data_IF_843202184695
#
_entry.id   IF_843202184695
#
_cell.length_a   1.000
_cell.length_b   1.000
_cell.length_c   1.000
_cell.angle_alpha   90.00
_cell.angle_beta   90.00
_cell.angle_gamma   90.00
#
_symmetry.space_group_name_H-M   'P 1'
#
loop_
_entity.id
_entity.type
_entity.pdbx_description
1 polymer ?
2 non-polymer ?
3 water ?
#
# COMPACT_ATOMS: atom_id res chain seq x y z
N UNK A 6 -7.17 -13.36 10.95
CA UNK A 6 -6.03 -12.41 11.09
C UNK A 6 -6.35 -11.07 10.41
N UNK A 7 -6.26 -11.01 9.08
CA UNK A 7 -6.50 -9.78 8.31
C UNK A 7 -7.84 -9.64 7.59
N UNK A 8 -8.45 -8.46 7.70
CA UNK A 8 -9.70 -8.21 6.99
C UNK A 8 -9.33 -7.27 5.83
N UNK A 9 -9.08 -7.82 4.65
CA UNK A 9 -8.71 -7.01 3.50
C UNK A 9 -9.90 -6.60 2.65
N UNK A 10 -10.13 -5.29 2.58
CA UNK A 10 -11.20 -4.70 1.79
C UNK A 10 -10.60 -4.04 0.57
N UNK A 11 -10.53 -4.80 -0.51
CA UNK A 11 -9.97 -4.30 -1.75
C UNK A 11 -10.67 -4.88 -2.95
N UNK A 12 -10.11 -4.66 -4.12
CA UNK A 12 -10.77 -5.11 -5.32
C UNK A 12 -10.27 -6.46 -5.77
N UNK A 13 -11.08 -7.10 -6.60
CA UNK A 13 -10.78 -8.38 -7.19
C UNK A 13 -10.88 -8.26 -8.72
N UNK A 14 -9.99 -8.97 -9.40
CA UNK A 14 -9.97 -9.02 -10.85
C UNK A 14 -9.81 -10.49 -11.25
N UNK A 15 -10.59 -10.92 -12.24
CA UNK A 15 -10.54 -12.31 -12.70
C UNK A 15 -9.14 -12.63 -13.09
N UNK A 16 -8.56 -11.75 -13.90
CA UNK A 16 -7.21 -11.87 -14.41
C UNK A 16 -6.29 -10.84 -13.80
N UNK A 17 -5.00 -11.15 -13.77
CA UNK A 17 -4.02 -10.21 -13.25
C UNK A 17 -3.97 -10.02 -11.75
N UNK A 18 -3.07 -9.16 -11.30
CA UNK A 18 -2.90 -8.93 -9.87
C UNK A 18 -2.99 -7.49 -9.41
N UNK A 19 -4.14 -7.14 -8.87
CA UNK A 19 -4.38 -5.80 -8.38
C UNK A 19 -5.29 -5.97 -7.18
N UNK A 20 -5.21 -5.06 -6.22
CA UNK A 20 -6.07 -5.15 -5.06
C UNK A 20 -5.89 -6.40 -4.21
N UNK A 21 -6.99 -7.12 -3.98
CA UNK A 21 -6.98 -8.32 -3.16
C UNK A 21 -6.18 -9.43 -3.81
N UNK A 22 -6.14 -9.46 -5.13
CA UNK A 22 -5.39 -10.49 -5.85
C UNK A 22 -3.89 -10.24 -5.68
N UNK A 23 -3.53 -9.02 -5.32
CA UNK A 23 -2.14 -8.66 -5.12
C UNK A 23 -1.74 -8.80 -3.64
N UNK A 24 -2.73 -8.73 -2.75
CA UNK A 24 -2.44 -8.82 -1.33
C UNK A 24 -2.71 -10.16 -0.64
N UNK A 25 -3.50 -11.06 -1.24
CA UNK A 25 -3.83 -12.32 -0.58
C UNK A 25 -2.83 -13.46 -0.69
N UNK A 26 -2.29 -13.71 -1.88
CA UNK A 26 -1.29 -14.76 -2.04
C UNK A 26 -0.21 -14.47 -0.99
N UNK A 27 0.52 -13.35 -1.14
CA UNK A 27 1.57 -13.00 -0.18
C UNK A 27 1.15 -13.24 1.26
N UNK A 28 0.30 -12.37 1.77
CA UNK A 28 -0.16 -12.49 3.14
C UNK A 28 -0.44 -13.93 3.52
N UNK A 29 -0.88 -14.73 2.53
CA UNK A 29 -1.17 -16.16 2.77
C UNK A 29 0.11 -16.98 2.81
N UNK A 30 0.91 -16.87 1.74
CA UNK A 30 2.16 -17.62 1.63
C UNK A 30 3.12 -17.23 2.74
N UNK A 31 2.78 -16.19 3.47
CA UNK A 31 3.60 -15.78 4.59
C UNK A 31 2.99 -16.52 5.76
N UNK A 32 1.69 -16.81 5.65
CA UNK A 32 1.01 -17.54 6.70
C UNK A 32 -0.01 -16.72 7.46
N UNK A 33 -0.64 -15.77 6.79
CA UNK A 33 -1.65 -14.95 7.46
C UNK A 33 -3.02 -15.47 7.03
N UNK A 34 -3.94 -15.54 7.98
CA UNK A 34 -5.29 -16.02 7.72
C UNK A 34 -5.98 -14.80 7.10
N UNK A 35 -6.06 -14.77 5.78
CA UNK A 35 -6.67 -13.63 5.12
C UNK A 35 -8.15 -13.77 4.79
N UNK A 36 -8.93 -12.82 5.28
CA UNK A 36 -10.35 -12.75 5.01
C UNK A 36 -10.51 -11.62 3.99
N UNK A 37 -11.09 -11.94 2.84
CA UNK A 37 -11.20 -10.96 1.76
C UNK A 37 -12.57 -10.53 1.35
N UNK A 38 -12.76 -9.21 1.38
CA UNK A 38 -13.99 -8.60 0.93
C UNK A 38 -13.67 -7.83 -0.34
N UNK A 39 -14.16 -8.34 -1.47
CA UNK A 39 -13.92 -7.73 -2.76
C UNK A 39 -14.79 -6.51 -3.00
N UNK A 40 -14.18 -5.33 -3.02
CA UNK A 40 -14.89 -4.08 -3.24
C UNK A 40 -15.51 -4.09 -4.64
N UNK A 41 -14.83 -4.69 -5.60
CA UNK A 41 -15.38 -4.77 -6.94
C UNK A 41 -14.89 -6.07 -7.53
N UNK A 42 -15.54 -6.53 -8.59
CA UNK A 42 -15.10 -7.74 -9.28
C UNK A 42 -15.09 -7.36 -10.71
N UNK A 43 -13.92 -6.98 -11.19
CA UNK A 43 -13.74 -6.60 -12.58
C UNK A 43 -12.99 -7.72 -13.28
N UNK A 44 -13.07 -7.75 -14.61
CA UNK A 44 -12.41 -8.76 -15.42
C UNK A 44 -10.90 -8.55 -15.49
N UNK A 45 -10.45 -7.31 -15.24
CA UNK A 45 -9.03 -6.95 -15.25
C UNK A 45 -8.98 -5.47 -14.89
N UNK A 46 -7.81 -4.97 -14.51
CA UNK A 46 -7.70 -3.56 -14.14
C UNK A 46 -8.00 -2.64 -15.32
N UNK A 47 -8.41 -1.42 -15.02
CA UNK A 47 -8.81 -0.44 -16.04
C UNK A 47 -7.70 0.16 -16.87
N UNK A 48 -6.57 -0.54 -16.97
CA UNK A 48 -5.43 -0.06 -17.75
C UNK A 48 -5.37 -0.81 -19.06
N UNK A 49 -6.15 -1.87 -19.16
CA UNK A 49 -6.26 -2.64 -20.40
C UNK A 49 -7.17 -1.77 -21.29
N UNK A 50 -7.26 -2.09 -22.58
CA UNK A 50 -8.12 -1.30 -23.46
C UNK A 50 -9.56 -1.36 -22.96
N UNK A 51 -10.15 -2.55 -22.98
CA UNK A 51 -11.52 -2.74 -22.52
C UNK A 51 -11.53 -3.30 -21.08
N UNK A 52 -12.73 -3.37 -20.49
CA UNK A 52 -12.95 -3.92 -19.15
C UNK A 52 -14.42 -3.89 -18.79
N UNK A 53 -14.84 -4.88 -18.02
CA UNK A 53 -16.21 -4.94 -17.57
C UNK A 53 -16.33 -5.50 -16.16
N UNK A 54 -17.49 -5.28 -15.55
CA UNK A 54 -17.68 -5.80 -14.21
C UNK A 54 -18.67 -5.07 -13.33
N UNK A 55 -18.62 -5.38 -12.04
CA UNK A 55 -19.49 -4.76 -11.08
C UNK A 55 -18.73 -4.18 -9.89
N UNK A 56 -19.37 -3.24 -9.22
CA UNK A 56 -18.79 -2.57 -8.07
C UNK A 56 -19.71 -2.86 -6.90
N UNK A 57 -19.17 -2.86 -5.68
CA UNK A 57 -19.98 -3.15 -4.53
C UNK A 57 -20.31 -1.80 -3.94
N UNK A 58 -21.50 -1.68 -3.36
CA UNK A 58 -21.86 -0.41 -2.77
C UNK A 58 -21.74 -0.46 -1.25
N UNK A 59 -22.11 0.63 -0.61
CA UNK A 59 -22.02 0.72 0.85
C UNK A 59 -22.94 -0.23 1.60
N UNK A 60 -24.15 -0.44 1.09
CA UNK A 60 -25.08 -1.33 1.76
C UNK A 60 -24.62 -2.77 1.63
N UNK A 61 -24.18 -3.14 0.42
CA UNK A 61 -23.70 -4.49 0.14
C UNK A 61 -22.51 -4.80 1.02
N UNK A 62 -21.64 -3.81 1.23
CA UNK A 62 -20.46 -3.99 2.06
C UNK A 62 -20.96 -4.19 3.48
N UNK A 63 -21.97 -3.40 3.81
CA UNK A 63 -22.63 -3.42 5.11
C UNK A 63 -23.14 -4.86 5.37
N UNK A 64 -23.91 -5.34 4.40
CA UNK A 64 -24.49 -6.67 4.45
C UNK A 64 -23.49 -7.73 4.89
N UNK A 65 -22.34 -7.80 4.22
CA UNK A 65 -21.28 -8.78 4.52
C UNK A 65 -20.67 -8.62 5.90
N UNK A 66 -20.46 -7.38 6.33
CA UNK A 66 -19.86 -7.18 7.65
C UNK A 66 -20.89 -7.70 8.62
N UNK A 67 -22.15 -7.37 8.36
CA UNK A 67 -23.25 -7.81 9.20
C UNK A 67 -23.17 -9.32 9.39
N UNK A 68 -23.11 -10.03 8.27
CA UNK A 68 -23.02 -11.46 8.35
C UNK A 68 -21.94 -11.89 9.31
N UNK A 69 -20.76 -11.29 9.21
CA UNK A 69 -19.67 -11.66 10.09
C UNK A 69 -19.97 -11.35 11.56
N UNK A 70 -20.78 -10.33 11.82
CA UNK A 70 -21.09 -9.99 13.21
C UNK A 70 -21.92 -11.09 13.85
N UNK A 71 -23.06 -11.36 13.22
CA UNK A 71 -23.99 -12.36 13.70
C UNK A 71 -23.37 -13.69 14.06
N UNK A 72 -22.29 -14.07 13.39
CA UNK A 72 -21.65 -15.35 13.71
C UNK A 72 -20.52 -15.16 14.71
N UNK A 73 -20.45 -13.97 15.29
CA UNK A 73 -19.40 -13.61 16.25
C UNK A 73 -18.03 -14.11 15.79
N UNK A 74 -17.65 -13.71 14.58
CA UNK A 74 -16.37 -14.07 14.01
C UNK A 74 -15.71 -12.78 13.54
N UNK A 75 -16.29 -11.66 13.96
CA UNK A 75 -15.78 -10.36 13.58
C UNK A 75 -14.61 -9.88 14.44
N UNK A 76 -13.67 -10.77 14.74
CA UNK A 76 -12.50 -10.37 15.52
C UNK A 76 -11.26 -10.43 14.61
N UNK A 77 -10.61 -9.29 14.45
CA UNK A 77 -9.45 -9.21 13.57
C UNK A 77 -8.13 -8.70 14.11
N UNK A 78 -7.06 -9.34 13.65
CA UNK A 78 -5.67 -8.98 13.99
C UNK A 78 -5.26 -7.70 13.19
N UNK A 79 -5.52 -7.73 11.89
CA UNK A 79 -5.22 -6.59 11.04
C UNK A 79 -6.34 -6.26 10.06
N UNK A 80 -6.33 -5.03 9.60
CA UNK A 80 -7.29 -4.58 8.61
C UNK A 80 -6.53 -3.79 7.56
N UNK A 81 -6.71 -4.22 6.33
CA UNK A 81 -6.02 -3.64 5.21
C UNK A 81 -6.96 -3.15 4.09
N UNK A 82 -6.88 -1.86 3.79
CA UNK A 82 -7.68 -1.28 2.73
C UNK A 82 -6.81 -0.52 1.74
N UNK A 83 -7.38 -0.24 0.57
CA UNK A 83 -6.63 0.47 -0.44
C UNK A 83 -7.52 1.35 -1.31
N UNK A 84 -7.40 1.17 -2.61
CA UNK A 84 -8.12 1.95 -3.59
C UNK A 84 -9.65 1.86 -3.63
N UNK A 85 -10.30 3.01 -3.47
CA UNK A 85 -11.75 3.11 -3.53
C UNK A 85 -12.08 4.39 -4.29
N UNK A 86 -13.26 4.45 -4.89
CA UNK A 86 -13.73 5.61 -5.65
C UNK A 86 -14.98 6.19 -5.04
N UNK A 87 -15.72 5.37 -4.30
CA UNK A 87 -16.96 5.75 -3.65
C UNK A 87 -16.67 6.34 -2.27
N UNK A 88 -16.98 7.62 -2.11
CA UNK A 88 -16.74 8.31 -0.84
C UNK A 88 -17.53 7.61 0.27
N UNK A 89 -18.74 7.18 -0.09
CA UNK A 89 -19.62 6.49 0.84
C UNK A 89 -18.99 5.14 1.21
N UNK A 90 -18.50 4.43 0.20
CA UNK A 90 -17.88 3.15 0.47
C UNK A 90 -16.75 3.34 1.47
N UNK A 91 -15.94 4.36 1.22
CA UNK A 91 -14.82 4.67 2.09
C UNK A 91 -15.30 4.97 3.49
N UNK A 92 -16.40 5.73 3.58
CA UNK A 92 -16.96 6.11 4.87
C UNK A 92 -17.37 4.86 5.65
N UNK A 93 -18.24 4.07 5.02
CA UNK A 93 -18.73 2.83 5.58
C UNK A 93 -17.55 2.04 6.14
N UNK A 94 -16.45 2.05 5.41
CA UNK A 94 -15.25 1.33 5.84
C UNK A 94 -14.71 1.87 7.15
N UNK A 95 -14.78 3.17 7.35
CA UNK A 95 -14.23 3.70 8.59
C UNK A 95 -15.02 3.21 9.80
N UNK A 96 -16.35 3.25 9.70
CA UNK A 96 -17.21 2.75 10.77
C UNK A 96 -16.73 1.34 11.16
N UNK A 97 -16.78 0.43 10.19
CA UNK A 97 -16.36 -0.95 10.40
C UNK A 97 -15.05 -0.99 11.18
N UNK A 98 -13.98 -0.45 10.61
CA UNK A 98 -12.66 -0.47 11.26
C UNK A 98 -12.67 0.00 12.72
N UNK A 99 -13.64 0.84 13.08
CA UNK A 99 -13.73 1.34 14.45
C UNK A 99 -14.09 0.19 15.38
N UNK A 100 -15.30 -0.33 15.18
CA UNK A 100 -15.79 -1.46 15.96
C UNK A 100 -14.71 -2.50 16.02
N UNK A 101 -14.27 -2.99 14.88
CA UNK A 101 -13.22 -3.99 14.91
C UNK A 101 -12.10 -3.60 15.84
N UNK A 102 -11.97 -2.32 16.15
CA UNK A 102 -10.95 -1.86 17.07
C UNK A 102 -11.32 -2.11 18.52
N UNK A 103 -12.63 -2.13 18.80
CA UNK A 103 -13.18 -2.36 20.13
C UNK A 103 -13.10 -3.81 20.50
N UNK A 104 -13.21 -4.71 19.53
CA UNK A 104 -13.16 -6.14 19.79
C UNK A 104 -11.72 -6.53 20.13
N UNK A 105 -10.79 -6.25 19.22
CA UNK A 105 -9.39 -6.53 19.52
C UNK A 105 -8.79 -5.15 19.82
N UNK A 106 -8.16 -5.05 21.01
CA UNK A 106 -7.58 -3.77 21.36
C UNK A 106 -7.06 -3.06 20.12
N UNK A 107 -5.85 -3.41 19.73
CA UNK A 107 -5.47 -2.81 18.49
C UNK A 107 -4.98 -3.64 17.30
N UNK A 108 -5.99 -3.95 16.49
CA UNK A 108 -5.69 -4.64 15.26
C UNK A 108 -5.20 -3.44 14.41
N UNK A 109 -3.94 -3.50 14.03
CA UNK A 109 -3.37 -2.40 13.29
C UNK A 109 -4.11 -2.21 11.99
N UNK A 110 -4.48 -0.98 11.63
CA UNK A 110 -5.16 -0.67 10.37
C UNK A 110 -4.11 -0.22 9.35
N UNK A 111 -3.85 -1.03 8.33
CA UNK A 111 -2.90 -0.65 7.32
C UNK A 111 -3.69 -0.03 6.19
N UNK A 112 -3.42 1.24 5.93
CA UNK A 112 -4.12 2.00 4.92
C UNK A 112 -3.25 2.61 3.81
N UNK A 113 -3.43 2.15 2.57
CA UNK A 113 -2.74 2.70 1.39
C UNK A 113 -3.75 3.72 0.86
N UNK A 114 -3.52 5.00 1.12
CA UNK A 114 -4.43 6.07 0.69
C UNK A 114 -4.36 6.46 -0.79
N UNK A 115 -4.63 5.50 -1.67
CA UNK A 115 -4.58 5.71 -3.09
C UNK A 115 -5.41 6.89 -3.63
N UNK A 116 -4.73 7.92 -4.13
CA UNK A 116 -5.44 9.06 -4.71
C UNK A 116 -4.94 9.49 -6.10
N UNK A 117 -3.69 9.15 -6.42
CA UNK A 117 -3.16 9.53 -7.72
C UNK A 117 -1.65 9.44 -7.78
N UNK A 118 -1.04 10.03 -8.80
CA UNK A 118 0.39 9.97 -8.91
C UNK A 118 1.07 11.25 -9.36
N UNK A 119 2.36 11.32 -9.03
CA UNK A 119 3.16 12.48 -9.37
C UNK A 119 4.19 12.21 -10.44
N UNK A 120 4.53 13.27 -11.16
CA UNK A 120 5.50 13.26 -12.23
C UNK A 120 6.14 14.58 -11.70
N UNK A 121 7.40 14.79 -11.98
CA UNK A 121 8.16 15.96 -11.48
C UNK A 121 7.41 17.26 -11.11
N UNK A 122 6.55 17.72 -12.01
CA UNK A 122 5.82 18.94 -11.74
C UNK A 122 4.71 18.90 -10.70
N UNK A 123 3.68 18.09 -10.96
CA UNK A 123 2.56 18.02 -10.05
C UNK A 123 1.93 16.63 -9.99
N UNK A 124 0.64 16.54 -10.28
CA UNK A 124 -0.01 15.24 -10.21
C UNK A 124 -1.29 15.04 -10.99
N UNK A 125 -1.70 13.78 -11.08
CA UNK A 125 -2.92 13.39 -11.78
C UNK A 125 -3.73 12.48 -10.85
N UNK A 126 -4.90 12.93 -10.42
CA UNK A 126 -5.72 12.12 -9.54
C UNK A 126 -6.50 11.02 -10.28
N UNK A 127 -6.69 9.90 -9.57
CA UNK A 127 -7.40 8.73 -10.09
C UNK A 127 -8.87 8.84 -9.68
N UNK A 128 -9.07 9.23 -8.43
CA UNK A 128 -10.39 9.34 -7.83
C UNK A 128 -10.97 10.74 -7.94
N UNK A 129 -12.30 10.88 -7.75
CA UNK A 129 -12.84 12.23 -7.84
C UNK A 129 -12.31 12.97 -6.61
N UNK A 130 -12.20 14.29 -6.70
CA UNK A 130 -11.65 15.08 -5.60
C UNK A 130 -12.37 15.06 -4.25
N UNK A 131 -13.64 14.71 -4.23
CA UNK A 131 -14.41 14.70 -2.98
C UNK A 131 -13.94 13.67 -1.97
N UNK A 132 -13.16 12.68 -2.42
CA UNK A 132 -12.65 11.64 -1.52
C UNK A 132 -11.56 12.23 -0.63
N UNK A 133 -10.90 13.27 -1.12
CA UNK A 133 -9.83 13.92 -0.40
C UNK A 133 -10.21 14.27 1.03
N UNK A 134 -11.30 15.04 1.22
CA UNK A 134 -11.72 15.41 2.58
C UNK A 134 -11.85 14.20 3.51
N UNK A 135 -12.57 13.17 3.06
CA UNK A 135 -12.78 11.96 3.85
C UNK A 135 -11.47 11.32 4.33
N UNK A 136 -10.50 11.14 3.43
CA UNK A 136 -9.21 10.56 3.84
C UNK A 136 -8.57 11.42 4.90
N UNK A 137 -8.45 12.71 4.60
CA UNK A 137 -7.85 13.68 5.51
C UNK A 137 -8.60 13.77 6.86
N UNK A 138 -9.89 14.06 6.79
CA UNK A 138 -10.73 14.21 7.98
C UNK A 138 -11.11 12.91 8.72
N UNK A 139 -11.77 11.97 8.06
CA UNK A 139 -12.20 10.73 8.73
C UNK A 139 -11.26 9.53 8.67
N UNK A 140 -10.79 9.17 7.49
CA UNK A 140 -9.92 8.00 7.37
C UNK A 140 -8.63 8.06 8.19
N UNK A 141 -7.61 8.75 7.66
CA UNK A 141 -6.30 8.84 8.33
C UNK A 141 -6.25 8.93 9.87
N UNK A 142 -7.15 9.72 10.49
CA UNK A 142 -7.09 9.80 11.95
C UNK A 142 -7.18 8.44 12.68
N UNK A 143 -7.57 7.39 11.95
CA UNK A 143 -7.70 6.07 12.54
C UNK A 143 -6.75 5.01 12.02
N UNK A 144 -6.05 5.29 10.92
CA UNK A 144 -5.09 4.33 10.37
C UNK A 144 -3.88 4.25 11.28
N UNK A 145 -3.24 3.09 11.31
CA UNK A 145 -2.06 2.92 12.17
C UNK A 145 -0.75 2.77 11.39
N UNK A 146 -0.88 2.66 10.08
CA UNK A 146 0.24 2.53 9.15
C UNK A 146 -0.30 3.03 7.82
N UNK A 147 0.42 3.92 7.15
CA UNK A 147 -0.02 4.47 5.86
C UNK A 147 1.13 4.46 4.86
N UNK A 148 0.83 4.16 3.59
CA UNK A 148 1.86 4.06 2.56
C UNK A 148 1.63 4.94 1.31
N UNK A 149 1.62 6.25 1.48
CA UNK A 149 1.40 7.21 0.37
C UNK A 149 2.51 7.53 -0.64
N UNK A 150 2.07 8.20 -1.70
CA UNK A 150 2.93 8.70 -2.75
C UNK A 150 3.48 9.97 -2.14
N UNK A 151 4.24 10.72 -2.94
CA UNK A 151 4.76 11.99 -2.48
C UNK A 151 3.56 12.88 -2.72
N UNK A 152 2.94 12.65 -3.87
CA UNK A 152 1.76 13.35 -4.32
C UNK A 152 0.71 13.19 -3.26
N UNK A 153 0.44 11.94 -2.93
CA UNK A 153 -0.54 11.62 -1.92
C UNK A 153 -0.20 12.32 -0.60
N UNK A 154 1.04 12.19 -0.13
CA UNK A 154 1.41 12.87 1.11
C UNK A 154 1.15 14.37 1.02
N UNK A 155 1.51 14.98 -0.10
CA UNK A 155 1.27 16.40 -0.28
C UNK A 155 -0.23 16.70 -0.22
N UNK A 156 -1.04 15.91 -0.91
CA UNK A 156 -2.49 16.11 -0.89
C UNK A 156 -3.10 16.06 0.51
N UNK A 157 -2.62 15.15 1.34
CA UNK A 157 -3.14 15.03 2.71
C UNK A 157 -2.75 16.21 3.59
N UNK A 158 -1.44 16.45 3.69
CA UNK A 158 -0.94 17.54 4.52
C UNK A 158 -1.21 18.90 3.91
N UNK A 159 -1.38 18.94 2.59
CA UNK A 159 -1.63 20.18 1.89
C UNK A 159 -0.32 20.89 1.63
N UNK A 160 0.77 20.26 2.04
CA UNK A 160 2.10 20.83 1.85
C UNK A 160 2.86 20.13 0.70
N UNK A 161 3.44 20.95 -0.18
CA UNK A 161 4.18 20.46 -1.35
C UNK A 161 5.66 20.19 -0.98
N UNK A 162 6.17 19.00 -1.28
CA UNK A 162 7.56 18.62 -0.96
C UNK A 162 8.62 18.99 -2.01
N UNK A 163 9.56 19.86 -1.64
CA UNK A 163 10.62 20.32 -2.55
C UNK A 163 11.97 19.73 -2.26
N UNK A 164 12.17 19.28 -1.03
CA UNK A 164 13.44 18.69 -0.64
C UNK A 164 13.22 17.53 0.31
N UNK A 165 14.31 16.93 0.77
CA UNK A 165 14.22 15.80 1.67
C UNK A 165 13.74 16.26 3.05
N UNK A 166 14.33 17.32 3.59
CA UNK A 166 13.91 17.80 4.91
C UNK A 166 12.45 18.19 4.86
N UNK A 167 12.06 18.85 3.78
CA UNK A 167 10.67 19.27 3.66
C UNK A 167 9.83 18.01 3.78
N UNK A 168 10.34 16.92 3.22
CA UNK A 168 9.65 15.64 3.26
C UNK A 168 9.47 15.11 4.69
N UNK A 169 10.56 15.01 5.43
CA UNK A 169 10.50 14.53 6.82
C UNK A 169 9.51 15.31 7.67
N UNK A 170 9.34 16.60 7.37
CA UNK A 170 8.43 17.46 8.12
C UNK A 170 6.96 17.31 7.73
N UNK A 171 6.74 16.65 6.59
CA UNK A 171 5.38 16.44 6.12
C UNK A 171 4.92 15.10 6.69
N UNK A 172 5.89 14.25 6.99
CA UNK A 172 5.60 12.96 7.58
C UNK A 172 5.19 13.22 9.02
N UNK A 173 5.86 14.16 9.66
CA UNK A 173 5.53 14.53 11.02
C UNK A 173 4.11 15.02 11.06
N UNK A 174 3.73 15.87 10.11
CA UNK A 174 2.35 16.36 10.05
C UNK A 174 1.44 15.14 10.00
N UNK A 175 1.89 14.09 9.31
CA UNK A 175 1.13 12.86 9.21
C UNK A 175 1.06 12.15 10.56
N UNK A 176 2.21 11.93 11.18
CA UNK A 176 2.29 11.27 12.48
C UNK A 176 1.29 11.87 13.46
N UNK A 177 1.37 13.18 13.63
CA UNK A 177 0.49 13.87 14.57
C UNK A 177 -0.96 13.71 14.13
N UNK A 178 -1.14 13.30 12.87
CA UNK A 178 -2.49 13.06 12.39
C UNK A 178 -2.98 11.77 13.03
N UNK A 179 -2.04 10.85 13.26
CA UNK A 179 -2.37 9.59 13.89
C UNK A 179 -1.39 8.45 13.68
N UNK A 180 -1.22 7.99 12.44
CA UNK A 180 -0.32 6.88 12.10
C UNK A 180 1.01 6.92 12.80
N UNK A 181 1.31 5.95 13.65
CA UNK A 181 2.62 5.94 14.32
C UNK A 181 3.63 5.45 13.29
N UNK A 182 3.15 5.27 12.06
CA UNK A 182 4.03 4.84 10.97
C UNK A 182 3.59 5.50 9.66
N UNK A 183 4.60 5.99 8.93
CA UNK A 183 4.42 6.66 7.66
C UNK A 183 5.53 6.18 6.78
N UNK A 184 5.22 5.88 5.53
CA UNK A 184 6.23 5.43 4.59
C UNK A 184 5.92 6.00 3.25
N UNK A 185 6.73 6.97 2.81
CA UNK A 185 6.51 7.54 1.48
C UNK A 185 7.15 6.51 0.58
N UNK A 186 6.32 5.76 -0.14
CA UNK A 186 6.76 4.67 -0.98
C UNK A 186 7.44 5.03 -2.30
N UNK A 187 7.46 6.31 -2.63
CA UNK A 187 8.12 6.76 -3.85
C UNK A 187 8.11 8.28 -3.88
N UNK A 188 9.03 8.89 -4.64
CA UNK A 188 9.10 10.35 -4.69
C UNK A 188 9.91 10.87 -5.85
N UNK A 189 9.72 12.17 -6.13
CA UNK A 189 10.38 12.90 -7.22
C UNK A 189 11.79 13.35 -6.83
N UNK A 190 12.09 13.29 -5.54
CA UNK A 190 13.39 13.71 -5.06
C UNK A 190 14.50 12.93 -5.73
N UNK A 191 15.56 13.62 -6.13
CA UNK A 191 16.70 12.93 -6.71
C UNK A 191 17.26 12.28 -5.45
N UNK A 192 18.18 11.34 -5.63
CA UNK A 192 18.73 10.65 -4.47
C UNK A 192 20.25 10.58 -4.50
N UNK A 193 20.87 10.26 -3.36
CA UNK A 193 22.33 10.16 -3.30
C UNK A 193 22.97 9.15 -4.24
N UNK A 194 22.27 8.74 -5.30
CA UNK A 194 22.81 7.76 -6.23
C UNK A 194 22.39 7.95 -7.70
N UNK A 195 21.86 9.12 -8.04
CA UNK A 195 21.46 9.37 -9.41
C UNK A 195 20.00 9.08 -9.72
N UNK A 196 19.52 9.58 -10.86
CA UNK A 196 18.12 9.38 -11.27
C UNK A 196 17.91 7.93 -11.70
N UNK A 197 18.97 7.14 -11.58
CA UNK A 197 18.96 5.74 -11.95
C UNK A 197 18.15 4.97 -10.91
N UNK A 198 17.77 5.65 -9.84
CA UNK A 198 16.99 5.03 -8.77
C UNK A 198 15.64 5.69 -8.49
N UNK A 199 15.07 5.29 -7.35
CA UNK A 199 13.79 5.75 -6.83
C UNK A 199 14.01 5.84 -5.33
N UNK A 200 13.61 6.94 -4.73
CA UNK A 200 13.79 7.07 -3.30
C UNK A 200 12.46 6.98 -2.56
N UNK A 201 12.47 6.34 -1.39
CA UNK A 201 11.26 6.20 -0.58
C UNK A 201 11.69 6.55 0.81
N UNK A 202 10.80 7.13 1.60
CA UNK A 202 11.11 7.53 2.96
C UNK A 202 10.29 6.78 4.00
N UNK A 203 10.85 6.62 5.19
CA UNK A 203 10.17 5.89 6.26
C UNK A 203 10.40 6.46 7.64
N UNK A 204 9.33 6.64 8.40
CA UNK A 204 9.45 7.18 9.76
C UNK A 204 8.33 6.73 10.71
N UNK A 205 8.73 6.10 11.82
CA UNK A 205 7.79 5.64 12.83
C UNK A 205 8.15 6.36 14.12
N UNK A 206 7.15 6.89 14.82
CA UNK A 206 7.43 7.55 16.08
C UNK A 206 6.83 6.73 17.21
N UNK A 207 7.72 5.92 17.77
CA UNK A 207 7.45 4.98 18.86
C UNK A 207 7.36 5.63 20.25
N UNK A 208 6.15 5.78 20.79
CA UNK A 208 6.02 6.34 22.15
C UNK A 208 6.83 5.33 22.98
N UNK A 209 7.19 5.65 24.21
CA UNK A 209 7.98 4.70 24.98
C UNK A 209 8.09 5.06 26.46
N UNK A 210 9.27 4.80 27.11
CA UNK A 210 9.27 5.18 28.52
C UNK A 210 8.87 6.65 28.66
N UNK A 211 9.22 7.30 29.75
CA UNK A 211 8.73 8.66 29.89
C UNK A 211 9.53 9.86 29.38
N UNK A 212 10.07 9.72 28.17
CA UNK A 212 10.77 10.81 27.52
C UNK A 212 9.73 11.25 26.49
N UNK A 213 8.72 10.39 26.34
CA UNK A 213 7.58 10.55 25.43
C UNK A 213 7.88 10.70 23.95
N UNK A 214 9.14 10.60 23.58
CA UNK A 214 9.52 10.72 22.18
C UNK A 214 10.44 9.59 21.79
N UNK A 215 10.67 9.53 20.48
CA UNK A 215 11.54 8.61 19.75
C UNK A 215 10.85 8.74 18.41
N UNK A 216 11.62 8.74 17.35
CA UNK A 216 11.07 8.83 16.02
C UNK A 216 12.18 8.24 15.21
N UNK A 217 11.88 7.24 14.40
CA UNK A 217 12.91 6.67 13.59
C UNK A 217 12.65 7.11 12.17
N UNK A 218 13.67 7.06 11.33
CA UNK A 218 13.51 7.47 9.92
C UNK A 218 14.65 6.85 9.14
N UNK A 219 14.37 6.38 7.93
CA UNK A 219 15.39 5.80 7.06
C UNK A 219 15.11 6.21 5.62
N UNK A 220 15.91 5.70 4.70
CA UNK A 220 15.69 6.01 3.29
C UNK A 220 16.20 4.89 2.41
N UNK A 221 15.28 4.14 1.82
CA UNK A 221 15.69 3.05 0.94
C UNK A 221 15.72 3.69 -0.44
N UNK A 222 16.32 2.98 -1.38
CA UNK A 222 16.41 3.45 -2.75
C UNK A 222 16.43 2.17 -3.58
N UNK A 223 15.39 1.99 -4.39
CA UNK A 223 15.29 0.79 -5.24
C UNK A 223 15.77 1.15 -6.63
N UNK A 224 16.34 0.20 -7.33
CA UNK A 224 16.83 0.43 -8.67
C UNK A 224 15.64 0.59 -9.61
N UNK A 225 15.35 1.81 -10.03
CA UNK A 225 14.21 2.04 -10.91
C UNK A 225 14.16 1.05 -12.08
N UNK A 226 12.94 0.76 -12.54
CA UNK A 226 12.73 -0.19 -13.64
C UNK A 226 12.10 0.54 -14.82
N UNK A 227 12.53 0.17 -16.04
CA UNK A 227 12.00 0.83 -17.25
C UNK A 227 10.56 0.49 -17.65
N UNK A 228 9.64 0.40 -16.69
CA UNK A 228 8.26 0.05 -17.07
C UNK A 228 7.10 0.54 -16.21
N UNK A 229 5.90 0.47 -16.80
CA UNK A 229 4.65 0.89 -16.15
C UNK A 229 3.90 -0.30 -15.56
N UNK A 230 3.91 -0.40 -14.23
CA UNK A 230 3.25 -1.49 -13.53
C UNK A 230 2.02 -1.03 -12.78
N UNK A 231 0.99 -1.86 -12.78
CA UNK A 231 -0.24 -1.57 -12.05
C UNK A 231 -0.30 -2.57 -10.91
N UNK A 232 -0.48 -2.11 -9.69
CA UNK A 232 -0.54 -3.02 -8.56
C UNK A 232 0.65 -3.00 -7.61
N UNK A 233 1.79 -2.50 -8.08
CA UNK A 233 2.97 -2.47 -7.23
C UNK A 233 2.68 -1.99 -5.82
N UNK A 234 1.83 -0.98 -5.68
CA UNK A 234 1.54 -0.47 -4.35
C UNK A 234 0.68 -1.33 -3.44
N UNK A 235 -0.15 -2.19 -4.03
CA UNK A 235 -1.01 -3.08 -3.26
C UNK A 235 -0.12 -4.19 -2.71
N UNK A 236 0.83 -4.60 -3.55
CA UNK A 236 1.81 -5.62 -3.21
C UNK A 236 2.69 -5.05 -2.13
N UNK A 237 2.95 -3.75 -2.21
CA UNK A 237 3.79 -3.12 -1.23
C UNK A 237 3.21 -3.14 0.19
N UNK A 238 1.99 -2.62 0.35
CA UNK A 238 1.31 -2.52 1.63
C UNK A 238 1.04 -3.89 2.24
N UNK A 239 0.84 -4.87 1.38
CA UNK A 239 0.60 -6.23 1.84
C UNK A 239 1.83 -6.73 2.61
N UNK A 240 2.96 -6.78 1.91
CA UNK A 240 4.18 -7.24 2.53
C UNK A 240 4.60 -6.36 3.69
N UNK A 241 4.32 -5.08 3.60
CA UNK A 241 4.72 -4.23 4.69
C UNK A 241 3.98 -4.73 5.91
N UNK A 242 2.78 -5.26 5.73
CA UNK A 242 2.01 -5.78 6.85
C UNK A 242 2.72 -7.02 7.38
N UNK A 243 3.07 -7.92 6.47
CA UNK A 243 3.76 -9.15 6.85
C UNK A 243 4.94 -8.81 7.75
N UNK A 244 5.97 -8.23 7.13
CA UNK A 244 7.20 -7.86 7.84
C UNK A 244 7.10 -6.94 9.05
N UNK A 245 6.42 -5.81 8.96
CA UNK A 245 6.38 -4.97 10.15
C UNK A 245 5.72 -5.78 11.24
N UNK A 246 5.31 -7.00 10.91
CA UNK A 246 4.66 -7.85 11.91
C UNK A 246 5.70 -8.48 12.82
N UNK A 247 6.68 -9.12 12.20
CA UNK A 247 7.76 -9.78 12.93
C UNK A 247 8.66 -8.75 13.65
N UNK A 248 8.72 -7.55 13.11
CA UNK A 248 9.54 -6.51 13.69
C UNK A 248 8.73 -5.28 14.01
N UNK A 249 7.79 -5.37 14.94
CA UNK A 249 7.00 -4.16 15.23
C UNK A 249 7.83 -2.87 15.17
N UNK A 250 8.69 -2.66 16.17
CA UNK A 250 9.51 -1.45 16.25
C UNK A 250 10.85 -1.45 15.51
N UNK A 251 10.81 -1.69 14.21
CA UNK A 251 12.02 -1.73 13.40
C UNK A 251 11.70 -1.22 12.03
N UNK A 252 11.00 -0.09 11.97
CA UNK A 252 10.62 0.49 10.68
C UNK A 252 11.67 0.20 9.63
N UNK A 253 12.93 0.22 10.05
CA UNK A 253 14.05 -0.04 9.15
C UNK A 253 14.06 -1.49 8.67
N UNK A 254 14.14 -2.42 9.61
CA UNK A 254 14.18 -3.84 9.29
C UNK A 254 13.12 -4.32 8.29
N UNK A 255 11.92 -3.76 8.37
CA UNK A 255 10.83 -4.12 7.47
C UNK A 255 11.08 -3.72 6.03
N UNK A 256 10.76 -2.45 5.71
CA UNK A 256 10.92 -1.91 4.37
C UNK A 256 12.06 -2.62 3.68
N UNK A 257 13.15 -2.77 4.43
CA UNK A 257 14.36 -3.43 3.95
C UNK A 257 14.03 -4.73 3.19
N UNK A 258 13.29 -5.63 3.84
CA UNK A 258 12.91 -6.88 3.21
C UNK A 258 11.71 -6.69 2.28
N UNK A 259 10.81 -5.80 2.67
CA UNK A 259 9.62 -5.54 1.87
C UNK A 259 10.07 -5.07 0.48
N UNK A 260 10.83 -3.98 0.46
CA UNK A 260 11.33 -3.43 -0.80
C UNK A 260 12.13 -4.49 -1.54
N UNK A 261 12.88 -5.28 -0.79
CA UNK A 261 13.71 -6.33 -1.37
C UNK A 261 12.93 -7.18 -2.35
N UNK A 262 11.87 -7.80 -1.83
CA UNK A 262 11.04 -8.69 -2.63
C UNK A 262 10.49 -8.07 -3.88
N UNK A 263 10.17 -6.79 -3.83
CA UNK A 263 9.63 -6.17 -5.03
C UNK A 263 10.62 -6.11 -6.18
N UNK A 264 11.89 -5.83 -5.90
CA UNK A 264 12.84 -5.81 -7.02
C UNK A 264 12.80 -7.17 -7.71
N UNK A 265 12.74 -8.24 -6.92
CA UNK A 265 12.66 -9.61 -7.45
C UNK A 265 11.45 -9.78 -8.36
N UNK A 266 10.30 -9.67 -7.73
CA UNK A 266 9.02 -9.81 -8.40
C UNK A 266 8.99 -9.00 -9.68
N UNK A 267 9.39 -7.74 -9.58
CA UNK A 267 9.36 -6.85 -10.73
C UNK A 267 10.27 -7.27 -11.86
N UNK A 268 11.54 -7.52 -11.58
CA UNK A 268 12.42 -7.91 -12.67
C UNK A 268 12.01 -9.24 -13.26
N UNK A 269 11.53 -10.19 -12.46
CA UNK A 269 11.11 -11.44 -13.08
C UNK A 269 9.94 -11.07 -13.99
N UNK A 270 9.08 -10.17 -13.51
CA UNK A 270 7.94 -9.74 -14.30
C UNK A 270 8.50 -9.14 -15.56
N UNK A 271 9.29 -8.08 -15.42
CA UNK A 271 9.87 -7.42 -16.57
C UNK A 271 10.56 -8.41 -17.46
N UNK A 272 11.47 -9.20 -16.90
CA UNK A 272 12.18 -10.20 -17.68
C UNK A 272 11.13 -10.94 -18.51
N UNK A 273 10.38 -11.83 -17.87
CA UNK A 273 9.34 -12.61 -18.55
C UNK A 273 8.57 -11.75 -19.56
N UNK A 274 8.05 -10.63 -19.06
CA UNK A 274 7.28 -9.67 -19.87
C UNK A 274 7.90 -9.45 -21.25
N UNK A 275 9.18 -9.16 -21.23
CA UNK A 275 9.96 -8.92 -22.44
C UNK A 275 10.02 -10.21 -23.21
N UNK A 276 10.50 -11.25 -22.54
CA UNK A 276 10.63 -12.57 -23.14
C UNK A 276 9.44 -12.81 -24.08
N UNK A 277 8.27 -12.35 -23.64
CA UNK A 277 7.04 -12.50 -24.43
C UNK A 277 6.97 -11.48 -25.57
N UNK A 278 7.28 -10.22 -25.26
CA UNK A 278 7.27 -9.18 -26.28
C UNK A 278 8.53 -9.26 -27.14
N UNK A 279 8.35 -9.13 -28.45
CA UNK A 279 9.49 -9.16 -29.34
C UNK A 279 10.39 -8.03 -28.87
N UNK A 280 11.58 -7.90 -29.45
CA UNK A 280 12.49 -6.86 -28.98
C UNK A 280 12.40 -5.45 -29.58
N UNK A 281 11.20 -5.06 -30.02
CA UNK A 281 11.05 -3.73 -30.57
C UNK A 281 9.59 -3.34 -30.44
N UNK A 282 9.08 -3.48 -29.22
CA UNK A 282 7.67 -3.18 -28.95
C UNK A 282 7.46 -3.24 -27.46
N UNK A 283 6.68 -2.30 -26.94
CA UNK A 283 6.42 -2.25 -25.50
C UNK A 283 5.50 -3.36 -25.01
N UNK A 284 5.88 -4.02 -23.91
CA UNK A 284 5.00 -5.09 -23.40
C UNK A 284 3.65 -4.43 -23.11
N UNK A 285 2.57 -5.16 -23.35
CA UNK A 285 1.23 -4.65 -23.12
C UNK A 285 0.85 -4.79 -21.66
N UNK A 286 -0.28 -4.18 -21.25
CA UNK A 286 -0.68 -4.29 -19.83
C UNK A 286 -0.82 -5.76 -19.44
N UNK A 287 -1.18 -6.56 -20.43
CA UNK A 287 -1.36 -7.99 -20.25
C UNK A 287 -0.11 -8.76 -19.83
N UNK A 288 1.01 -8.49 -20.49
CA UNK A 288 2.26 -9.18 -20.21
C UNK A 288 2.97 -8.58 -19.00
N UNK A 289 2.61 -7.35 -18.65
CA UNK A 289 3.22 -6.69 -17.51
C UNK A 289 2.69 -7.14 -16.14
N UNK A 290 1.61 -7.93 -16.16
CA UNK A 290 0.96 -8.45 -14.95
C UNK A 290 1.94 -9.20 -14.06
N UNK A 291 2.07 -8.76 -12.81
CA UNK A 291 2.98 -9.37 -11.86
C UNK A 291 3.07 -10.88 -11.83
N UNK A 292 4.27 -11.39 -12.10
CA UNK A 292 4.51 -12.81 -12.02
C UNK A 292 4.53 -13.09 -10.53
N UNK A 293 3.32 -13.12 -9.97
CA UNK A 293 3.10 -13.33 -8.54
C UNK A 293 3.44 -14.77 -8.16
N UNK A 294 2.77 -15.69 -8.83
CA UNK A 294 2.95 -17.12 -8.61
C UNK A 294 4.44 -17.50 -8.60
N UNK A 295 5.14 -17.18 -9.69
CA UNK A 295 6.56 -17.49 -9.88
C UNK A 295 7.49 -16.92 -8.82
N UNK A 296 7.04 -15.91 -8.09
CA UNK A 296 7.87 -15.31 -7.06
C UNK A 296 7.47 -16.01 -5.80
N UNK A 297 6.89 -17.19 -5.98
CA UNK A 297 6.44 -17.99 -4.84
C UNK A 297 7.54 -17.95 -3.80
N UNK A 298 8.74 -18.31 -4.24
CA UNK A 298 9.90 -18.33 -3.34
C UNK A 298 10.46 -16.97 -2.90
N UNK A 299 10.70 -16.06 -3.84
CA UNK A 299 11.23 -14.74 -3.50
C UNK A 299 10.46 -14.09 -2.35
N UNK A 300 9.15 -13.90 -2.56
CA UNK A 300 8.26 -13.27 -1.58
C UNK A 300 8.46 -13.74 -0.16
N UNK A 301 8.56 -15.06 0.02
CA UNK A 301 8.75 -15.64 1.34
C UNK A 301 10.15 -15.49 1.87
N UNK A 302 11.14 -15.80 1.03
CA UNK A 302 12.55 -15.75 1.41
C UNK A 302 13.36 -14.74 0.59
N UNK A 303 13.39 -13.47 1.06
CA UNK A 303 14.08 -12.33 0.47
C UNK A 303 15.61 -12.28 0.58
N UNK A 304 16.23 -11.76 -0.47
CA UNK A 304 17.68 -11.62 -0.59
C UNK A 304 18.25 -10.27 -0.07
N UNK A 305 17.53 -9.62 0.84
CA UNK A 305 17.95 -8.32 1.40
C UNK A 305 19.05 -7.72 0.52
N UNK A 306 18.65 -7.37 -0.71
CA UNK A 306 19.52 -6.80 -1.72
C UNK A 306 19.39 -5.28 -1.78
N UNK A 307 18.93 -4.72 -0.66
CA UNK A 307 18.73 -3.28 -0.51
C UNK A 307 19.11 -2.99 0.93
N UNK A 308 19.43 -1.73 1.22
CA UNK A 308 19.80 -1.31 2.56
C UNK A 308 19.49 0.19 2.64
N UNK A 309 19.31 0.74 3.83
CA UNK A 309 19.02 2.16 3.96
C UNK A 309 19.93 2.85 4.98
N UNK A 310 19.44 3.89 5.64
CA UNK A 310 20.19 4.62 6.67
C UNK A 310 19.22 5.31 7.61
N UNK A 311 19.42 5.19 8.91
CA UNK A 311 18.53 5.88 9.84
C UNK A 311 18.80 7.36 9.69
N UNK A 312 17.81 8.09 9.19
CA UNK A 312 17.96 9.53 8.97
C UNK A 312 18.72 9.60 7.64
#
# INVERSE_FOLDING_TARGET
MEEECRVLSIQSHVVRGYVGNRAATFPLQVLGFEVDAVNSVQFSNHTGYSHWKGQVLNSDELQELYDGLKLNHVNQYDYVLTGYTRDKSFLAMVVDIVQELKQQNPRLVYVCDPVMGDQRNGEGAMYVPDDLLPVYREKVVPVADIITPNQFEAELLTGRKIHSQEEALEVMDMLHSMGPDTVVITSSNLLSPRGSDYLMALGSQRTRAPDGSVVTQRIRMEMHKVDAVFVGTGDLFAAMLLAWTHKHPNNLKVACEKTVSAMHHVLQRTIKCAKAKSGEGVKPSPAQLELRMVQSKKDIESPEIVVQATVL
#
